data_IF_195790867085
#
_entry.id   IF_195790867085
#
_cell.length_a   1.000
_cell.length_b   1.000
_cell.length_c   1.000
_cell.angle_alpha   90.00
_cell.angle_beta   90.00
_cell.angle_gamma   90.00
#
_symmetry.space_group_name_H-M   'P 1'
#
loop_
_entity.id
_entity.type
_entity.pdbx_description
1 polymer ?
#
# COMPACT_ATOMS: atom_id res chain seq x y z
N UNK A 1 60.24 32.51 29.64
CA UNK A 1 59.93 31.52 29.02
C UNK A 1 58.83 31.36 29.33
N UNK A 2 57.99 31.19 28.28
CA UNK A 2 56.19 31.28 28.52
C UNK A 2 55.77 29.76 28.55
N UNK A 3 54.38 29.40 29.30
CA UNK A 3 54.31 28.29 29.57
C UNK A 3 53.30 28.55 28.62
N UNK A 4 52.95 27.76 27.91
CA UNK A 4 51.82 27.15 26.78
C UNK A 4 50.96 26.29 28.02
N UNK A 5 49.49 26.60 27.83
CA UNK A 5 48.63 25.43 28.35
C UNK A 5 48.62 24.51 27.54
N UNK A 6 48.28 23.09 27.97
CA UNK A 6 47.63 22.02 27.31
C UNK A 6 46.42 21.86 27.30
N UNK A 7 45.89 22.36 25.77
CA UNK A 7 44.27 21.98 25.67
C UNK A 7 43.88 20.80 26.06
N UNK A 8 42.89 20.22 26.84
CA UNK A 8 42.45 18.78 26.96
C UNK A 8 41.51 18.68 25.85
N UNK A 9 41.35 18.45 25.01
CA UNK A 9 40.71 17.35 23.64
C UNK A 9 39.55 16.38 24.30
N UNK A 10 38.42 17.28 24.97
CA UNK A 10 37.41 16.48 25.18
C UNK A 10 36.75 15.52 23.90
N UNK A 11 37.32 14.38 23.43
CA UNK A 11 36.59 13.25 22.50
C UNK A 11 35.17 13.03 22.82
N UNK A 12 34.56 13.88 22.58
CA UNK A 12 32.75 13.57 22.82
C UNK A 12 32.45 11.95 21.65
N UNK A 13 32.71 10.79 22.36
CA UNK A 13 32.10 9.70 21.72
C UNK A 13 30.64 10.09 21.39
N UNK A 14 30.22 10.50 20.50
CA UNK A 14 28.77 10.34 19.81
C UNK A 14 28.45 8.75 19.91
N UNK A 15 27.93 7.98 20.85
CA UNK A 15 27.47 6.72 20.61
C UNK A 15 26.18 6.58 19.18
N UNK A 16 26.49 6.07 18.00
CA UNK A 16 25.55 5.93 17.03
C UNK A 16 24.04 5.87 17.98
N UNK A 17 23.05 6.53 17.60
CA UNK A 17 21.65 6.53 18.67
C UNK A 17 21.03 5.03 18.06
N UNK A 18 20.97 4.47 19.04
CA UNK A 18 20.15 3.36 19.11
C UNK A 18 19.44 2.61 18.65
N UNK A 19 18.26 4.12 18.18
CA UNK A 19 17.17 4.47 16.96
C UNK A 19 17.43 3.41 15.71
N UNK A 20 18.47 3.42 15.28
CA UNK A 20 18.61 3.49 13.79
C UNK A 20 18.59 1.30 13.36
N UNK A 21 17.56 1.18 13.97
CA UNK A 21 17.18 -0.64 14.22
C UNK A 21 15.65 -0.67 14.19
N UNK A 22 14.95 0.33 14.57
CA UNK A 22 13.62 0.24 14.88
C UNK A 22 12.86 0.18 13.36
N UNK A 23 12.03 -1.18 13.14
CA UNK A 23 10.70 -1.05 12.19
C UNK A 23 9.83 0.20 12.56
N UNK A 24 9.80 1.02 11.58
CA UNK A 24 8.84 1.88 11.61
C UNK A 24 7.30 1.43 10.90
N UNK A 25 6.27 2.43 11.16
CA UNK A 25 4.86 1.58 10.57
C UNK A 25 4.70 3.79 10.08
N UNK A 26 4.54 3.40 8.59
CA UNK A 26 3.86 4.80 8.03
C UNK A 26 2.28 5.28 8.69
N UNK A 27 2.20 6.42 9.27
CA UNK A 27 0.87 6.64 9.84
C UNK A 27 0.34 7.85 9.48
N UNK A 28 -0.73 7.61 8.75
CA UNK A 28 -1.34 8.79 8.21
C UNK A 28 -1.74 9.72 9.48
N UNK A 29 -1.83 11.12 9.02
CA UNK A 29 -2.42 12.23 10.16
C UNK A 29 -2.68 13.18 9.79
N UNK A 30 -4.34 13.63 10.55
CA UNK A 30 -5.37 14.49 9.95
C UNK A 30 -5.95 14.61 8.80
N UNK A 31 -6.80 15.67 8.20
CA UNK A 31 -7.43 15.16 7.37
C UNK A 31 -6.85 15.02 6.12
N UNK A 32 -7.50 14.63 4.95
CA UNK A 32 -7.83 14.71 3.79
C UNK A 32 -7.49 15.90 3.41
N UNK A 33 -6.62 16.37 2.25
CA UNK A 33 -6.89 17.46 1.16
C UNK A 33 -6.92 16.90 -0.09
N UNK A 34 -8.15 17.64 -0.61
CA UNK A 34 -8.23 17.35 -2.20
C UNK A 34 -6.95 17.76 -2.93
N UNK A 35 -6.02 17.51 -3.92
CA UNK A 35 -5.29 18.05 -4.31
C UNK A 35 -5.75 18.32 -6.12
N UNK A 36 -6.28 17.20 -6.63
CA UNK A 36 -7.07 17.23 -7.95
C UNK A 36 -7.85 16.63 -7.71
N UNK A 37 -8.85 16.80 -9.03
CA UNK A 37 -10.01 16.08 -9.07
C UNK A 37 -10.28 15.31 -10.57
N UNK A 38 -11.50 14.95 -11.30
CA UNK A 38 -11.25 14.22 -12.60
C UNK A 38 -11.41 15.53 -13.60
N UNK A 39 -10.51 15.50 -14.44
CA UNK A 39 -10.87 16.63 -15.65
C UNK A 39 -11.43 16.76 -16.51
N UNK A 40 -11.51 17.60 -17.14
CA UNK A 40 -12.16 17.79 -18.22
C UNK A 40 -10.89 17.50 -19.47
N UNK A 41 -11.33 16.29 -20.19
CA UNK A 41 -10.52 16.10 -21.47
C UNK A 41 -11.19 16.71 -22.37
N UNK A 42 -11.91 17.48 -22.85
CA UNK A 42 -12.86 17.71 -24.10
C UNK A 42 -13.55 16.54 -24.59
N UNK A 43 -13.06 16.21 -25.97
CA UNK A 43 -13.52 15.05 -27.33
C UNK A 43 -13.30 14.15 -26.19
N UNK A 44 -12.06 13.85 -25.67
CA UNK A 44 -11.65 12.76 -24.63
C UNK A 44 -12.42 12.24 -23.43
N UNK A 45 -13.47 13.07 -22.53
CA UNK A 45 -13.80 13.15 -21.75
C UNK A 45 -14.95 11.89 -21.88
N UNK A 46 -14.44 11.27 -21.05
CA UNK A 46 -15.71 9.80 -20.84
C UNK A 46 -16.57 9.97 -19.42
N UNK A 47 -17.63 9.28 -19.43
CA UNK A 47 -17.91 9.00 -18.22
C UNK A 47 -17.91 7.85 -17.15
N UNK A 48 -16.95 7.42 -17.22
CA UNK A 48 -16.09 6.36 -16.53
C UNK A 48 -14.71 6.81 -16.05
N UNK A 49 -14.15 7.75 -16.85
CA UNK A 49 -12.76 8.02 -16.54
C UNK A 49 -12.50 8.49 -14.93
N UNK A 50 -11.41 8.14 -14.84
CA UNK A 50 -10.92 8.01 -13.59
C UNK A 50 -9.20 8.55 -13.29
N UNK A 51 -9.55 9.30 -12.66
CA UNK A 51 -7.55 9.36 -12.38
C UNK A 51 -7.09 8.57 -11.37
N UNK A 52 -6.07 8.01 -11.94
CA UNK A 52 -5.27 6.87 -11.22
C UNK A 52 -3.93 7.39 -11.07
N UNK A 53 -3.12 6.40 -11.24
CA UNK A 53 -1.69 6.24 -10.79
C UNK A 53 -1.17 7.54 -11.22
N UNK A 54 -0.29 7.96 -10.36
CA UNK A 54 0.12 9.42 -10.49
C UNK A 54 1.73 9.58 -10.26
N UNK A 55 2.59 10.75 -10.42
CA UNK A 55 3.50 11.18 -9.88
C UNK A 55 3.58 12.89 -9.03
N UNK A 56 3.77 13.08 -8.47
CA UNK A 56 3.99 14.02 -7.70
C UNK A 56 5.30 14.84 -6.99
N UNK A 57 5.77 15.96 -8.05
CA UNK A 57 6.89 16.72 -7.68
C UNK A 57 7.14 18.33 -7.53
N UNK A 58 8.11 19.08 -7.75
CA UNK A 58 7.94 20.19 -6.75
C UNK A 58 8.75 20.64 -8.70
N UNK A 59 8.38 21.41 -9.28
CA UNK A 59 8.94 21.96 -10.16
C UNK A 59 10.61 23.50 -10.54
N UNK A 60 10.89 23.53 -11.65
CA UNK A 60 12.00 24.29 -11.73
C UNK A 60 11.41 25.97 -10.68
N UNK A 61 10.73 26.42 -11.09
CA UNK A 61 10.12 27.61 -10.59
C UNK A 61 9.31 27.59 -9.41
N UNK A 62 9.14 26.34 -8.19
CA UNK A 62 9.11 26.16 -7.37
C UNK A 62 7.33 25.97 -7.17
N UNK A 63 6.84 25.88 -8.16
CA UNK A 63 5.17 25.52 -8.26
C UNK A 63 5.21 23.82 -8.12
N UNK A 64 4.12 23.32 -7.53
CA UNK A 64 4.28 21.55 -7.42
C UNK A 64 2.99 21.28 -9.00
N UNK A 65 3.22 20.22 -9.29
CA UNK A 65 2.67 19.49 -10.32
C UNK A 65 2.41 18.30 -9.62
N UNK A 66 1.09 17.44 -10.55
CA UNK A 66 1.05 16.62 -10.68
C UNK A 66 0.69 16.26 -11.89
N UNK A 67 1.19 14.79 -12.16
CA UNK A 67 0.21 14.56 -13.56
C UNK A 67 0.06 12.55 -13.36
N UNK A 68 -1.47 12.53 -13.92
CA UNK A 68 -2.07 11.36 -13.71
C UNK A 68 -1.83 10.75 -14.52
N UNK A 69 -2.24 9.26 -15.18
CA UNK A 69 -2.76 8.62 -16.05
C UNK A 69 -4.37 8.91 -15.81
N UNK A 70 -4.99 9.28 -16.36
CA UNK A 70 -6.34 9.32 -16.68
C UNK A 70 -6.70 7.63 -17.99
N UNK A 71 -7.27 7.24 -17.22
CA UNK A 71 -7.95 5.50 -17.86
C UNK A 71 -9.37 5.74 -18.20
N UNK A 72 -9.75 4.67 -19.30
CA UNK A 72 -11.25 4.42 -19.57
C UNK A 72 -11.37 6.22 -19.98
N UNK A 73 -10.61 6.78 -20.82
CA UNK A 73 -10.65 7.89 -21.56
C UNK A 73 -11.54 7.90 -23.05
N UNK A 74 -11.66 8.66 -24.10
CA UNK A 74 -11.94 8.14 -25.15
C UNK A 74 -11.05 8.43 -26.43
N UNK A 75 -9.90 8.57 -25.75
CA UNK A 75 -8.20 8.60 -26.89
C UNK A 75 -8.34 7.27 -27.59
N UNK A 76 -9.12 6.04 -27.07
CA UNK A 76 -8.44 4.97 -28.23
C UNK A 76 -7.92 4.22 -27.45
N UNK A 77 -7.63 3.11 -28.39
CA UNK A 77 -6.54 2.02 -27.66
C UNK A 77 -6.68 1.34 -26.35
N UNK A 78 -5.55 1.15 -25.35
CA UNK A 78 -5.76 1.02 -23.70
C UNK A 78 -6.56 2.53 -23.18
N UNK A 79 -6.75 3.66 -23.69
CA UNK A 79 -7.88 4.65 -23.20
C UNK A 79 -7.31 5.56 -21.73
N UNK A 80 -5.91 5.24 -22.16
CA UNK A 80 -5.22 5.75 -21.18
C UNK A 80 -3.70 7.03 -21.96
N UNK A 81 -4.00 8.32 -20.82
CA UNK A 81 -3.27 9.42 -21.67
C UNK A 81 -2.75 10.20 -20.14
N UNK A 82 -1.95 11.16 -20.25
CA UNK A 82 -1.58 12.01 -19.44
C UNK A 82 -2.13 13.20 -19.05
N UNK A 83 -2.63 13.57 -18.16
CA UNK A 83 -3.09 14.78 -17.68
C UNK A 83 -2.23 15.74 -16.42
N UNK A 84 -1.77 16.88 -16.52
CA UNK A 84 -1.47 17.26 -15.69
C UNK A 84 -2.35 18.62 -14.31
N UNK A 85 -1.52 18.77 -13.39
CA UNK A 85 -2.55 20.01 -12.39
C UNK A 85 -0.87 20.52 -11.67
N UNK A 86 -1.40 21.99 -11.21
CA UNK A 86 -0.45 22.68 -11.19
C UNK A 86 -0.57 23.45 -9.65
N UNK A 87 -0.13 23.02 -8.63
CA UNK A 87 -0.66 23.86 -7.64
C UNK A 87 0.86 25.20 -6.87
N UNK A 88 0.68 25.71 -6.10
CA UNK A 88 1.40 27.12 -5.85
C UNK A 88 2.10 26.37 -4.59
N UNK A 89 1.57 25.57 -3.59
CA UNK A 89 2.29 24.85 -2.73
C UNK A 89 1.87 23.56 -2.44
N UNK A 90 2.38 22.55 -2.06
CA UNK A 90 2.13 21.24 -1.84
C UNK A 90 0.45 20.72 -1.23
N UNK A 91 0.44 22.10 -0.36
CA UNK A 91 -1.09 21.55 0.96
C UNK A 91 -2.29 22.26 0.56
N UNK A 92 -1.83 23.13 -0.84
CA UNK A 92 -2.91 23.81 -1.49
C UNK A 92 -3.69 22.69 -2.40
N UNK A 93 -5.47 23.07 -1.54
CA UNK A 93 -6.36 22.80 -2.07
C UNK A 93 -6.85 22.94 -3.72
N UNK A 94 -7.16 21.96 -4.43
CA UNK A 94 -7.92 22.00 -6.04
C UNK A 94 -6.44 22.64 -6.76
N UNK A 95 -5.42 22.30 -6.87
CA UNK A 95 -4.58 22.42 -7.73
C UNK A 95 -5.28 22.93 -9.30
N UNK A 96 -4.66 23.96 -10.06
CA UNK A 96 -5.32 23.94 -11.51
C UNK A 96 -5.20 23.01 -12.20
N UNK A 97 -5.90 22.48 -12.88
CA UNK A 97 -5.94 21.76 -14.42
C UNK A 97 -5.50 22.31 -15.21
N UNK A 98 -4.06 21.42 -15.68
CA UNK A 98 -3.57 22.54 -17.45
C UNK A 98 -3.49 21.55 -18.56
N UNK A 99 -4.98 20.92 -18.30
CA UNK A 99 -4.66 19.93 -19.96
C UNK A 99 -4.42 18.67 -19.93
N UNK A 100 -4.64 17.63 -21.09
CA UNK A 100 -3.68 16.76 -21.50
C UNK A 100 -2.25 17.49 -21.51
N UNK A 101 -1.58 16.54 -20.88
CA UNK A 101 0.39 16.66 -21.07
C UNK A 101 0.83 15.96 -21.94
N UNK A 102 0.34 14.86 -21.96
CA UNK A 102 1.24 13.61 -23.13
C UNK A 102 0.11 12.26 -23.34
N UNK A 103 0.47 12.33 -24.95
CA UNK A 103 -0.70 11.26 -25.00
C UNK A 103 0.59 10.10 -25.82
N UNK A 104 0.28 9.18 -25.94
CA UNK A 104 1.06 7.62 -26.72
C UNK A 104 1.10 7.81 -27.84
N UNK A 105 2.75 7.84 -28.43
CA UNK A 105 2.87 8.12 -30.08
C UNK A 105 3.32 6.59 -30.18
N UNK A 106 2.48 6.30 -31.17
CA UNK A 106 2.99 4.89 -31.51
C UNK A 106 3.95 4.72 -32.67
N UNK A 107 4.37 5.87 -33.54
CA UNK A 107 5.56 6.33 -34.35
C UNK A 107 6.73 5.87 -33.69
N UNK A 108 6.96 6.12 -32.45
CA UNK A 108 8.27 5.69 -31.62
C UNK A 108 7.91 4.80 -30.66
N UNK A 109 6.93 3.63 -30.99
CA UNK A 109 6.93 2.36 -30.19
C UNK A 109 5.95 2.14 -29.19
N UNK A 110 5.50 3.24 -28.99
CA UNK A 110 4.63 3.41 -27.54
C UNK A 110 3.12 2.57 -28.04
N UNK A 111 2.50 1.61 -26.96
CA UNK A 111 1.30 1.24 -27.41
C UNK A 111 0.02 2.41 -27.64
N UNK A 112 -1.02 2.19 -28.51
CA UNK A 112 -1.93 3.51 -28.62
C UNK A 112 -2.87 3.26 -27.26
N UNK A 113 -2.82 4.55 -26.42
CA UNK A 113 -3.83 4.78 -25.64
C UNK A 113 -3.24 4.12 -23.95
N UNK A 114 -1.66 3.79 -24.43
CA UNK A 114 -0.99 2.72 -22.57
C UNK A 114 -0.46 3.64 -21.95
N UNK A 115 0.11 5.02 -21.71
CA UNK A 115 0.45 5.69 -20.70
C UNK A 115 0.09 5.19 -19.24
N UNK A 116 0.95 4.78 -18.39
CA UNK A 116 0.64 4.52 -17.20
C UNK A 116 1.99 5.03 -16.33
N UNK A 117 1.25 5.92 -15.30
CA UNK A 117 2.07 6.18 -13.98
C UNK A 117 3.39 6.43 -13.90
N UNK A 118 3.42 7.62 -14.28
CA UNK A 118 4.51 8.69 -14.30
C UNK A 118 5.39 8.79 -12.87
N UNK A 119 6.94 8.62 -13.10
CA UNK A 119 7.52 9.26 -11.65
C UNK A 119 8.48 9.98 -12.13
N UNK A 120 8.95 11.08 -11.40
CA UNK A 120 9.85 12.46 -11.66
C UNK A 120 10.81 12.57 -10.77
N UNK A 121 12.08 12.25 -10.93
CA UNK A 121 13.41 12.39 -10.23
C UNK A 121 14.37 13.57 -10.94
N UNK A 122 14.69 14.36 -9.93
CA UNK A 122 15.87 15.19 -10.32
C UNK A 122 17.59 14.86 -10.59
N UNK A 123 17.97 14.70 -11.37
CA UNK A 123 19.86 14.53 -11.14
C UNK A 123 20.25 15.26 -12.57
N UNK A 124 21.43 15.70 -11.85
CA UNK A 124 22.12 16.52 -12.94
C UNK A 124 21.61 17.86 -12.91
N UNK A 125 20.73 18.63 -12.31
CA UNK A 125 20.34 19.57 -12.46
C UNK A 125 18.70 19.46 -13.82
N UNK A 126 18.59 18.25 -14.09
CA UNK A 126 17.22 18.10 -15.41
C UNK A 126 16.50 17.31 -14.10
N UNK A 127 15.26 16.94 -14.89
CA UNK A 127 14.22 16.15 -14.62
C UNK A 127 14.08 15.11 -15.42
N UNK A 128 13.89 14.05 -14.83
CA UNK A 128 13.64 12.61 -15.54
C UNK A 128 12.28 12.14 -15.16
N UNK A 129 11.68 11.87 -15.94
CA UNK A 129 10.39 10.81 -15.77
C UNK A 129 10.59 9.59 -16.33
N UNK A 130 9.93 8.73 -15.80
CA UNK A 130 9.71 7.37 -16.23
C UNK A 130 8.27 7.08 -16.00
N UNK A 131 7.87 6.12 -17.02
CA UNK A 131 6.83 6.02 -17.21
C UNK A 131 6.33 4.73 -17.94
N UNK A 132 5.59 3.88 -17.34
CA UNK A 132 4.98 2.42 -18.97
C UNK A 132 4.13 3.45 -19.83
N UNK A 133 4.43 2.37 -20.97
CA UNK A 133 3.76 2.49 -22.20
C UNK A 133 2.78 1.15 -22.35
N UNK A 134 2.52 0.42 -21.45
CA UNK A 134 1.88 -0.81 -21.51
C UNK A 134 2.82 -2.02 -21.78
N UNK A 135 3.85 -1.78 -22.35
CA UNK A 135 4.68 -3.18 -22.55
C UNK A 135 6.27 -2.98 -22.09
N UNK A 136 6.61 -1.73 -22.18
CA UNK A 136 7.69 -1.37 -21.72
C UNK A 136 7.74 0.01 -20.65
N UNK A 137 9.13 0.05 -20.42
CA UNK A 137 9.35 1.55 -19.19
C UNK A 137 9.84 2.38 -20.31
N UNK A 138 9.71 3.56 -19.88
CA UNK A 138 10.07 4.75 -20.96
C UNK A 138 10.43 5.71 -20.33
N UNK A 139 11.21 6.56 -20.81
CA UNK A 139 11.58 8.39 -20.25
C UNK A 139 11.41 9.67 -21.00
N UNK A 140 11.24 10.03 -20.43
CA UNK A 140 11.35 11.55 -21.26
C UNK A 140 12.12 12.29 -19.73
N UNK A 141 12.30 13.63 -20.55
CA UNK A 141 13.21 14.76 -20.00
C UNK A 141 12.87 16.11 -19.88
N UNK A 142 13.00 16.59 -18.71
CA UNK A 142 12.53 18.31 -18.91
C UNK A 142 13.51 19.13 -18.20
N UNK A 143 13.73 20.62 -18.84
CA UNK A 143 14.55 21.34 -17.61
C UNK A 143 14.02 22.17 -16.75
N UNK A 144 12.18 22.34 -17.03
CA UNK A 144 11.39 22.85 -15.81
C UNK A 144 10.80 22.03 -15.00
N UNK A 145 10.50 20.95 -15.30
CA UNK A 145 9.70 19.99 -15.20
C UNK A 145 8.30 20.19 -14.90
N UNK A 146 7.99 21.13 -16.09
CA UNK A 146 6.69 20.62 -16.80
C UNK A 146 6.64 20.55 -18.36
N UNK A 147 7.14 20.59 -18.84
CA UNK A 147 7.13 20.16 -20.23
C UNK A 147 8.72 19.16 -20.06
N UNK A 148 8.17 17.85 -20.68
CA UNK A 148 9.12 16.91 -21.14
C UNK A 148 8.96 15.99 -22.30
N UNK A 149 10.26 16.06 -22.91
CA UNK A 149 10.40 15.85 -24.22
C UNK A 149 10.51 14.07 -24.20
N UNK A 150 10.21 13.16 -24.69
CA UNK A 150 10.41 11.62 -24.66
C UNK A 150 12.20 11.84 -25.04
N UNK A 151 12.91 10.49 -24.75
CA UNK A 151 14.16 9.93 -24.70
C UNK A 151 13.94 9.30 -26.30
N UNK A 152 14.43 9.58 -26.97
CA UNK A 152 14.37 7.96 -28.22
C UNK A 152 15.85 7.44 -28.02
N UNK A 153 15.67 5.91 -27.77
CA UNK A 153 16.74 4.96 -27.72
C UNK A 153 17.53 4.88 -29.21
N UNK A 154 18.65 4.33 -28.90
CA UNK A 154 19.41 3.86 -29.95
C UNK A 154 19.22 3.14 -31.34
N UNK A 155 17.20 2.09 -30.75
CA UNK A 155 16.67 1.79 -31.27
C UNK A 155 15.66 2.63 -32.09
N UNK A 156 15.73 3.74 -31.97
CA UNK A 156 14.71 4.83 -32.86
C UNK A 156 13.38 4.37 -31.80
N UNK A 157 13.48 3.82 -31.12
CA UNK A 157 11.77 3.65 -30.19
C UNK A 157 12.10 3.83 -28.83
N UNK A 158 11.09 4.37 -27.97
CA UNK A 158 11.40 5.24 -26.69
C UNK A 158 11.34 3.80 -25.27
N UNK A 159 11.30 2.95 -25.67
CA UNK A 159 11.54 1.50 -24.46
C UNK A 159 13.25 1.87 -24.12
N UNK A 160 12.94 1.81 -22.89
CA UNK A 160 14.42 0.91 -22.33
C UNK A 160 14.28 -0.43 -21.96
N UNK A 161 13.34 -0.81 -21.72
CA UNK A 161 13.46 -2.35 -20.71
C UNK A 161 11.67 -2.87 -20.64
N UNK A 162 11.88 -3.61 -20.65
CA UNK A 162 10.20 -4.83 -20.25
C UNK A 162 10.65 -5.77 -19.78
N UNK A 163 9.64 -6.46 -19.23
CA UNK A 163 9.61 -7.94 -18.56
C UNK A 163 9.09 -9.25 -20.25
N UNK A 164 8.95 -8.42 -21.14
CA UNK A 164 8.45 -9.17 -22.09
C UNK A 164 7.08 -8.61 -22.71
N UNK A 165 6.58 -8.71 -24.08
CA UNK A 165 5.06 -8.45 -24.46
C UNK A 165 4.04 -9.35 -23.72
N UNK A 166 3.30 -8.64 -23.43
CA UNK A 166 1.93 -8.89 -22.90
C UNK A 166 1.74 -9.24 -21.13
N UNK A 167 3.11 -9.11 -20.72
CA UNK A 167 3.54 -8.72 -19.47
C UNK A 167 3.47 -7.18 -18.63
N UNK A 168 3.06 -6.77 -19.30
CA UNK A 168 2.63 -5.51 -19.07
C UNK A 168 3.36 -4.50 -17.86
N UNK A 169 4.63 -4.00 -18.06
CA UNK A 169 5.73 -3.98 -17.55
C UNK A 169 5.68 -2.22 -17.14
N UNK A 170 4.98 -1.94 -16.10
CA UNK A 170 4.43 -0.48 -15.94
C UNK A 170 4.93 -0.07 -14.57
N UNK A 171 4.36 0.89 -13.94
CA UNK A 171 3.92 1.70 -12.71
C UNK A 171 5.80 1.66 -11.83
N UNK A 172 6.47 2.35 -12.57
CA UNK A 172 7.96 2.52 -12.39
C UNK A 172 7.94 3.63 -11.27
N UNK A 173 8.89 3.63 -10.11
CA UNK A 173 9.41 4.11 -8.99
C UNK A 173 10.68 4.03 -8.95
N UNK A 174 11.37 5.43 -8.51
CA UNK A 174 12.76 5.42 -8.90
C UNK A 174 12.98 6.11 -7.34
N UNK A 175 14.26 5.34 -6.96
CA UNK A 175 14.82 5.50 -5.58
C UNK A 175 16.24 5.75 -5.79
N UNK A 176 17.86 6.76 -5.60
CA UNK A 176 18.89 6.83 -5.49
C UNK A 176 19.08 5.98 -4.33
N UNK A 177 19.87 5.02 -4.49
CA UNK A 177 20.65 4.65 -2.95
C UNK A 177 21.99 4.57 -3.26
N UNK A 178 22.73 5.79 -2.61
CA UNK A 178 24.29 6.40 -2.79
C UNK A 178 24.42 6.64 -4.19
N UNK A 179 25.36 5.97 -4.72
CA UNK A 179 25.12 6.55 -6.45
C UNK A 179 24.26 5.99 -7.88
N UNK A 180 23.84 5.04 -6.94
CA UNK A 180 23.36 4.00 -7.89
C UNK A 180 21.50 4.13 -7.82
N UNK A 181 20.80 4.19 -9.16
CA UNK A 181 19.34 4.40 -9.51
C UNK A 181 18.98 2.86 -9.26
N UNK A 182 17.80 2.49 -8.60
CA UNK A 182 17.14 1.75 -8.39
C UNK A 182 15.92 1.86 -9.19
N UNK A 183 14.58 1.07 -10.34
CA UNK A 183 13.64 1.68 -11.01
C UNK A 183 13.14 0.22 -9.94
N UNK A 184 12.03 0.42 -9.25
CA UNK A 184 11.05 -0.75 -8.59
C UNK A 184 10.06 -0.53 -10.04
N UNK A 185 9.40 -1.31 -10.57
CA UNK A 185 8.22 -1.61 -11.13
C UNK A 185 7.31 -2.90 -11.43
N UNK A 186 6.22 -3.01 -11.84
CA UNK A 186 5.25 -3.84 -11.73
C UNK A 186 5.41 -4.53 -12.71
N UNK A 187 5.32 -6.09 -13.32
CA UNK A 187 4.97 -6.91 -14.21
C UNK A 187 3.92 -7.96 -13.72
N UNK A 188 3.13 -8.49 -15.12
CA UNK A 188 3.22 -10.33 -14.32
C UNK A 188 3.28 -11.21 -15.34
N UNK A 189 4.76 -11.70 -15.42
CA UNK A 189 5.25 -12.93 -16.13
C UNK A 189 4.29 -14.12 -15.50
N UNK A 190 4.05 -14.91 -16.15
CA UNK A 190 2.87 -15.84 -16.32
C UNK A 190 2.10 -15.88 -15.70
N UNK A 191 1.03 -14.87 -15.88
CA UNK A 191 0.04 -14.09 -15.31
C UNK A 191 0.46 -14.07 -13.68
N UNK A 192 1.46 -13.36 -12.96
CA UNK A 192 1.97 -13.74 -11.65
C UNK A 192 2.18 -12.26 -11.25
N UNK A 193 1.72 -11.46 -10.39
CA UNK A 193 2.13 -9.98 -10.37
C UNK A 193 2.94 -10.04 -9.18
N UNK A 194 4.32 -9.21 -9.25
CA UNK A 194 5.59 -9.04 -8.62
C UNK A 194 6.00 -8.03 -8.79
N UNK A 195 6.45 -7.17 -7.55
CA UNK A 195 7.40 -6.27 -7.95
C UNK A 195 8.81 -6.34 -8.21
N UNK A 196 9.40 -5.73 -9.33
CA UNK A 196 10.29 -6.28 -9.62
C UNK A 196 12.16 -4.40 -9.16
N UNK A 197 12.79 -5.16 -9.52
CA UNK A 197 13.83 -3.90 -9.83
C UNK A 197 14.73 -4.04 -10.85
N UNK A 198 15.33 -2.86 -11.35
CA UNK A 198 16.55 -2.91 -12.16
C UNK A 198 16.85 -1.93 -11.57
N UNK A 199 18.30 -1.71 -11.57
CA UNK A 199 19.71 -0.88 -11.51
C UNK A 199 20.11 -0.49 -12.43
N UNK A 200 20.47 1.12 -12.41
CA UNK A 200 21.45 2.01 -13.61
C UNK A 200 22.24 3.57 -12.82
N UNK A 201 23.66 3.59 -13.21
CA UNK A 201 24.28 4.51 -12.97
C UNK A 201 24.18 5.92 -13.64
N UNK A 202 23.21 5.87 -15.07
CA UNK A 202 23.49 6.55 -16.05
C UNK A 202 22.18 6.55 -16.81
N UNK A 203 21.00 6.31 -16.56
CA UNK A 203 19.22 6.05 -16.92
C UNK A 203 19.50 5.45 -18.55
N UNK A 204 20.96 4.38 -18.90
CA UNK A 204 20.79 3.83 -20.38
C UNK A 204 21.24 2.80 -20.16
N UNK A 205 22.46 2.23 -18.81
CA UNK A 205 22.42 0.99 -18.58
C UNK A 205 21.70 0.41 -17.51
N UNK A 206 20.88 -0.35 -18.12
CA UNK A 206 20.19 -1.36 -16.78
C UNK A 206 20.77 -2.94 -16.78
N UNK A 207 20.32 -3.05 -15.15
CA UNK A 207 20.61 -4.42 -14.66
C UNK A 207 19.99 -5.57 -15.17
N UNK A 208 19.70 -6.77 -15.11
CA UNK A 208 19.06 -7.83 -15.05
C UNK A 208 17.82 -7.72 -13.95
N UNK A 209 16.44 -7.95 -14.24
CA UNK A 209 15.22 -8.10 -13.55
C UNK A 209 16.09 -8.91 -12.45
N UNK A 210 15.11 -8.38 -11.13
CA UNK A 210 15.41 -9.08 -9.94
C UNK A 210 14.00 -8.70 -9.03
N UNK A 211 13.60 -9.88 -8.89
CA UNK A 211 11.91 -10.04 -7.72
C UNK A 211 12.23 -9.24 -6.53
N UNK A 212 11.46 -8.48 -5.88
CA UNK A 212 11.71 -7.75 -4.55
C UNK A 212 10.88 -8.32 -4.06
N UNK A 213 9.69 -8.24 -4.28
CA UNK A 213 8.54 -8.94 -3.74
C UNK A 213 7.41 -9.55 -4.30
N UNK A 214 7.29 -10.38 -3.61
CA UNK A 214 6.33 -11.67 -4.34
C UNK A 214 5.24 -12.36 -3.74
N UNK A 215 4.06 -12.39 -3.73
CA UNK A 215 3.05 -13.55 -3.17
C UNK A 215 2.51 -12.90 -1.60
N UNK A 216 3.19 -14.00 -0.72
CA UNK A 216 2.50 -13.93 0.52
C UNK A 216 0.72 -13.00 0.40
N UNK A 217 0.16 -12.38 1.49
CA UNK A 217 -0.62 -12.19 2.38
C UNK A 217 -1.56 -11.04 0.77
N UNK A 218 -0.70 -10.60 -0.13
CA UNK A 218 -1.22 -10.04 -1.51
C UNK A 218 -1.49 -11.10 -2.40
N UNK A 219 -1.29 -12.12 -2.82
CA UNK A 219 -1.76 -13.14 -3.37
C UNK A 219 -0.51 -13.12 -4.35
N UNK A 220 -0.58 -13.92 -5.43
CA UNK A 220 -0.13 -14.10 -6.58
C UNK A 220 -0.78 -13.39 -7.87
N UNK A 221 -2.43 -12.88 -7.83
CA UNK A 221 -2.75 -12.55 -8.83
C UNK A 221 -1.99 -11.38 -9.90
N UNK A 222 -2.72 -11.40 -10.81
CA UNK A 222 -1.81 -10.75 -12.20
C UNK A 222 -1.70 -9.16 -11.74
N UNK A 223 -2.69 -8.59 -10.69
CA UNK A 223 -2.81 -7.23 -10.09
C UNK A 223 -2.34 -6.74 -8.55
N UNK A 224 -1.89 -8.29 -7.57
CA UNK A 224 -1.80 -8.31 -6.97
C UNK A 224 -0.71 -7.57 -6.36
N UNK A 225 0.08 -6.96 -6.94
CA UNK A 225 1.27 -6.21 -7.06
C UNK A 225 1.78 -4.98 -7.44
N UNK A 226 0.66 -3.90 -7.34
CA UNK A 226 0.77 -2.51 -8.53
C UNK A 226 1.14 -1.37 -7.86
N UNK A 227 1.52 -0.32 -8.64
CA UNK A 227 2.31 0.60 -7.77
C UNK A 227 3.03 0.84 -6.92
N UNK A 228 4.12 -0.38 -6.85
CA UNK A 228 5.41 0.04 -6.43
C UNK A 228 6.27 1.97 -5.51
N UNK A 229 6.14 1.93 -4.52
CA UNK A 229 6.81 2.90 -4.98
C UNK A 229 7.67 2.70 -3.11
N UNK A 230 8.95 3.29 -3.22
CA UNK A 230 9.87 3.23 -2.13
C UNK A 230 10.48 4.32 -1.47
N UNK A 231 10.68 4.33 -0.49
CA UNK A 231 11.20 5.35 0.38
C UNK A 231 12.37 4.86 1.36
N UNK A 232 13.31 5.63 1.99
CA UNK A 232 14.33 5.06 2.91
C UNK A 232 13.76 5.96 4.18
N UNK A 233 14.27 5.08 5.19
CA UNK A 233 13.63 5.86 6.51
C UNK A 233 14.85 5.24 7.52
N UNK A 234 15.15 5.95 8.39
CA UNK A 234 16.25 5.22 9.46
C UNK A 234 16.87 3.86 9.49
N UNK A 235 17.95 4.00 8.25
CA UNK A 235 18.73 3.00 7.76
C UNK A 235 18.07 1.51 6.42
N UNK A 236 16.77 1.79 6.47
CA UNK A 236 15.72 0.78 6.10
C UNK A 236 14.85 1.05 4.99
N UNK A 237 13.80 0.36 3.79
CA UNK A 237 13.30 0.73 2.93
C UNK A 237 12.15 0.17 3.58
N UNK A 238 11.47 0.95 2.97
CA UNK A 238 9.72 0.95 2.51
C UNK A 238 9.05 0.68 1.12
N UNK A 239 8.78 -0.28 0.95
CA UNK A 239 8.05 -0.68 -0.61
C UNK A 239 6.64 -0.65 0.15
N UNK A 240 6.13 0.43 -0.69
CA UNK A 240 4.22 0.44 -0.72
C UNK A 240 3.76 -0.03 -2.10
N UNK A 241 2.93 -1.34 -1.86
CA UNK A 241 2.37 -2.14 -3.52
C UNK A 241 0.74 -2.00 -3.06
N UNK A 242 0.47 -1.94 -3.83
CA UNK A 242 -0.79 -1.66 -4.20
C UNK A 242 -1.36 -3.17 -4.35
N UNK A 243 -2.85 -3.22 -4.07
CA UNK A 243 -3.46 -4.53 -4.10
C UNK A 243 -4.65 -4.10 -4.94
N UNK A 244 -5.61 -3.27 -4.74
CA UNK A 244 -6.89 -2.63 -4.83
C UNK A 244 -7.15 -1.29 -5.02
N UNK A 245 -8.16 -0.68 -5.49
CA UNK A 245 -8.60 0.74 -5.62
C UNK A 245 -10.00 0.77 -5.79
N UNK A 246 -10.04 2.16 -5.22
CA UNK A 246 -11.38 2.53 -4.74
C UNK A 246 -11.84 2.27 -3.64
N UNK A 247 -13.04 2.30 -3.31
CA UNK A 247 -13.62 2.58 -1.43
C UNK A 247 -12.96 1.13 -0.87
N UNK A 248 -12.34 0.32 -1.57
CA UNK A 248 -11.83 -0.85 -1.24
C UNK A 248 -10.05 -0.55 -0.93
N UNK A 249 -9.87 0.26 -1.35
CA UNK A 249 -8.32 0.48 -1.75
C UNK A 249 -7.45 -0.14 -0.42
N UNK A 250 -6.21 -0.70 -0.94
CA UNK A 250 -5.34 -1.16 0.01
C UNK A 250 -4.24 -1.45 -0.31
N UNK A 251 -3.22 -0.70 0.47
CA UNK A 251 -1.55 -0.95 0.11
C UNK A 251 -0.72 -1.61 1.15
N UNK A 252 -0.26 -2.19 0.71
CA UNK A 252 0.57 -3.17 2.18
C UNK A 252 2.08 -3.03 1.96
N UNK A 253 2.66 -2.66 3.10
CA UNK A 253 3.87 -1.73 3.39
C UNK A 253 4.76 -2.93 3.73
N UNK A 254 5.70 -2.60 3.30
CA UNK A 254 6.80 -4.05 3.71
C UNK A 254 8.26 -3.10 3.95
N UNK A 255 9.29 -3.45 4.80
CA UNK A 255 10.26 -3.11 5.01
C UNK A 255 11.34 -4.02 5.01
N UNK A 256 12.61 -3.38 4.58
CA UNK A 256 13.83 -4.14 4.74
C UNK A 256 15.11 -3.27 4.89
N UNK A 257 16.25 -3.86 4.93
CA UNK A 257 17.40 -3.24 5.33
C UNK A 257 18.14 -3.58 3.85
N UNK A 258 18.08 -4.45 2.80
CA UNK A 258 18.25 -4.32 1.56
C UNK A 258 16.97 -4.10 0.40
N UNK A 259 17.44 -2.99 -0.16
CA UNK A 259 16.67 -2.57 -1.60
C UNK A 259 16.11 -3.77 -2.07
N UNK A 260 16.69 -4.68 -2.64
CA UNK A 260 16.52 -5.78 -3.16
C UNK A 260 15.63 -7.09 -2.71
N UNK A 261 15.38 -6.46 -1.66
CA UNK A 261 14.79 -7.87 -0.92
C UNK A 261 13.44 -7.21 -0.05
N UNK A 262 12.11 -7.18 -0.43
CA UNK A 262 11.00 -7.05 0.53
C UNK A 262 10.07 -8.18 0.94
N UNK A 263 10.21 -9.30 0.83
CA UNK A 263 9.92 -10.54 0.78
C UNK A 263 9.31 -11.54 -0.36
N UNK A 264 9.33 -12.40 -0.51
CA UNK A 264 8.99 -13.37 -1.51
C UNK A 264 7.80 -14.43 -0.63
N UNK A 265 6.67 -14.49 -0.23
CA UNK A 265 5.97 -15.42 0.66
C UNK A 265 6.80 -15.25 1.82
N UNK A 266 7.13 -13.90 2.55
CA UNK A 266 8.04 -14.01 3.81
C UNK A 266 6.93 -12.93 4.80
N UNK A 267 6.12 -12.69 4.57
CA UNK A 267 5.34 -11.32 5.07
C UNK A 267 5.45 -11.35 7.15
N UNK A 268 5.68 -12.31 7.79
CA UNK A 268 6.22 -12.42 8.99
C UNK A 268 7.41 -11.77 9.41
N UNK A 269 8.18 -11.97 8.21
CA UNK A 269 9.49 -10.75 7.99
C UNK A 269 9.45 -9.25 7.79
N UNK A 270 8.94 -9.22 7.16
CA UNK A 270 8.81 -7.94 6.44
C UNK A 270 7.80 -6.63 6.09
N UNK A 271 6.81 -7.53 6.35
CA UNK A 271 5.57 -6.60 6.63
C UNK A 271 5.64 -6.07 8.22
N UNK A 272 5.21 -4.55 7.33
CA UNK A 272 5.53 -3.16 8.43
C UNK A 272 3.79 -3.32 8.49
N UNK A 273 2.52 -2.70 7.54
CA UNK A 273 1.90 -2.42 7.91
C UNK A 273 0.70 -2.89 6.54
N UNK A 274 -0.70 -2.49 6.65
CA UNK A 274 -1.46 -2.22 5.48
C UNK A 274 -2.52 -0.71 5.61
N UNK A 275 -2.18 0.02 4.50
CA UNK A 275 -2.81 1.14 4.29
C UNK A 275 -4.38 1.02 3.58
N UNK A 276 -5.02 1.73 4.29
CA UNK A 276 -6.38 1.87 3.34
C UNK A 276 -6.61 3.13 2.20
N UNK A 277 -5.54 3.07 1.39
CA UNK A 277 -5.18 3.58 -0.02
C UNK A 277 -5.07 3.09 -0.90
N UNK A 278 -5.03 3.73 -2.22
CA UNK A 278 -4.57 3.22 -3.25
C UNK A 278 -3.80 3.91 -4.10
N UNK A 279 -2.59 3.39 -4.31
CA UNK A 279 -1.43 3.79 -5.78
C UNK A 279 -0.64 5.38 -4.88
N UNK A 280 -0.12 4.93 -3.44
CA UNK A 280 0.62 6.49 -2.63
C UNK A 280 2.02 6.33 -2.94
N UNK A 281 2.32 7.59 -2.95
CA UNK A 281 3.49 8.46 -3.15
C UNK A 281 4.06 9.10 -1.81
N UNK A 282 4.82 9.25 -1.54
CA UNK A 282 5.42 9.78 -0.60
C UNK A 282 6.59 11.01 -0.82
N UNK A 283 5.94 12.04 -0.06
CA UNK A 283 6.59 13.36 -0.69
C UNK A 283 7.26 14.13 0.75
N UNK A 284 8.34 13.91 0.73
CA UNK A 284 8.91 14.74 1.75
C UNK A 284 9.31 16.85 1.19
N UNK A 285 9.05 17.14 2.04
CA UNK A 285 8.82 18.78 2.14
C UNK A 285 8.19 19.27 3.29
N UNK A 286 9.53 20.54 3.43
CA UNK A 286 9.57 21.21 4.67
C UNK A 286 10.34 20.42 5.59
N UNK A 287 10.73 19.77 5.82
CA UNK A 287 10.97 18.80 7.15
C UNK A 287 9.90 17.57 7.90
N UNK A 288 8.69 17.97 6.85
CA UNK A 288 7.65 16.89 7.07
C UNK A 288 7.08 15.90 6.26
N UNK A 289 6.76 14.39 6.02
CA UNK A 289 6.71 13.61 4.89
C UNK A 289 5.19 13.69 4.74
N UNK A 290 4.60 13.46 3.45
CA UNK A 290 3.31 13.69 3.18
C UNK A 290 2.95 12.20 2.45
N UNK A 291 1.61 11.84 2.61
CA UNK A 291 1.44 10.83 1.84
C UNK A 291 0.43 11.50 0.50
N UNK A 292 0.58 10.87 -0.66
CA UNK A 292 -0.54 11.44 -1.71
C UNK A 292 -1.03 10.01 -2.01
N UNK A 293 -2.20 10.28 -2.16
CA UNK A 293 -3.22 8.93 -2.70
C UNK A 293 -4.49 9.03 -3.36
N UNK A 294 -4.99 8.18 -4.46
CA UNK A 294 -5.78 8.64 -5.14
C UNK A 294 -7.00 9.10 -4.14
N UNK A 295 -8.16 9.35 -4.68
CA UNK A 295 -9.76 9.58 -3.53
C UNK A 295 -10.68 7.69 -3.34
N UNK A 296 -10.93 7.53 -2.49
CA UNK A 296 -12.19 6.38 -2.61
C UNK A 296 -12.80 5.76 -3.88
N UNK A 297 -13.31 7.11 -4.36
CA UNK A 297 -13.99 7.29 -5.58
C UNK A 297 -13.51 7.50 -6.68
N UNK A 298 -12.10 7.38 -6.30
CA UNK A 298 -11.23 7.34 -7.85
C UNK A 298 -11.77 8.80 -8.88
N UNK A 299 -12.17 9.42 -8.05
CA UNK A 299 -12.50 10.79 -9.03
C UNK A 299 -11.37 11.83 -8.59
N UNK A 300 -10.84 11.45 -8.00
CA UNK A 300 -9.09 12.76 -7.54
C UNK A 300 -8.00 12.15 -7.01
N UNK A 301 -7.23 13.26 -6.64
CA UNK A 301 -5.94 13.04 -6.11
C UNK A 301 -5.89 13.44 -4.58
N UNK A 302 -5.57 12.93 -3.28
CA UNK A 302 -5.94 13.48 -1.94
C UNK A 302 -4.28 13.68 -1.45
N UNK A 303 -3.57 14.30 -0.40
CA UNK A 303 -2.48 14.50 0.51
C UNK A 303 -3.07 14.59 1.96
N UNK A 304 -2.38 13.91 2.50
CA UNK A 304 -2.07 14.21 3.96
C UNK A 304 -0.71 13.94 4.65
N UNK A 305 -0.91 14.18 5.60
CA UNK A 305 0.43 14.50 6.83
C UNK A 305 0.97 12.41 6.58
N UNK A 306 2.15 12.37 6.94
CA UNK A 306 2.61 11.21 7.21
C UNK A 306 3.52 10.96 8.39
N UNK A 307 3.35 10.53 9.50
CA UNK A 307 4.41 9.90 10.34
C UNK A 307 5.13 8.89 10.05
N UNK A 308 5.96 8.41 10.76
CA UNK A 308 6.85 7.16 10.94
C UNK A 308 7.17 6.90 12.28
N UNK A 309 6.28 6.05 12.54
CA UNK A 309 6.07 5.57 14.58
C UNK A 309 6.35 4.24 14.39
N UNK A 310 6.95 4.05 15.54
CA UNK A 310 7.48 2.68 16.12
C UNK A 310 6.20 1.85 15.68
N UNK A 311 6.86 0.38 15.54
CA UNK A 311 5.00 -0.52 15.27
C UNK A 311 4.54 -0.68 16.76
N UNK A 312 3.24 -0.89 17.09
CA UNK A 312 2.75 0.05 18.55
C UNK A 312 2.59 -1.94 19.03
N UNK A 313 2.72 -1.91 20.13
CA UNK A 313 2.80 -3.56 20.98
C UNK A 313 0.97 -3.22 21.24
N UNK A 314 0.93 -4.89 21.80
CA UNK A 314 -0.20 -5.17 21.58
C UNK A 314 -1.11 -4.78 23.12
N UNK A 315 -1.67 -3.84 23.08
CA UNK A 315 -2.42 -3.61 24.70
C UNK A 315 -3.33 -4.44 24.74
N UNK A 316 -4.31 -3.99 26.03
CA UNK A 316 -5.34 -4.55 26.39
C UNK A 316 -6.69 -4.90 25.53
N UNK A 317 -7.09 -6.31 25.48
CA UNK A 317 -8.42 -6.10 24.63
C UNK A 317 -9.51 -5.32 24.53
N UNK A 318 -10.38 -4.93 23.58
CA UNK A 318 -11.52 -4.46 24.10
C UNK A 318 -12.68 -5.53 24.47
N UNK A 319 -12.77 -6.89 24.46
CA UNK A 319 -13.80 -7.61 25.06
C UNK A 319 -12.97 -8.90 25.67
N UNK A 320 -13.12 -8.95 26.92
CA UNK A 320 -13.35 -10.14 27.40
C UNK A 320 -14.01 -11.35 27.71
N UNK A 321 -13.17 -12.26 26.72
CA UNK A 321 -13.95 -13.29 25.92
C UNK A 321 -14.12 -14.26 27.25
N UNK A 322 -13.44 -14.50 28.22
CA UNK A 322 -13.57 -14.88 29.31
C UNK A 322 -14.78 -14.86 29.94
N UNK A 323 -15.55 -13.42 30.09
CA UNK A 323 -16.26 -13.21 30.62
C UNK A 323 -17.87 -13.69 30.21
N UNK A 324 -18.60 -14.20 30.72
CA UNK A 324 -20.07 -14.59 30.14
C UNK A 324 -20.96 -13.90 29.49
N UNK A 325 -20.76 -12.53 30.21
CA UNK A 325 -21.49 -11.35 29.98
C UNK A 325 -21.48 -10.89 28.42
N UNK A 326 -20.13 -10.88 28.07
CA UNK A 326 -19.36 -10.49 27.06
C UNK A 326 -19.57 -11.79 25.57
N UNK A 327 -19.47 -12.95 26.05
CA UNK A 327 -20.10 -13.76 24.68
C UNK A 327 -21.22 -14.01 24.45
N UNK A 328 -22.38 -13.35 25.56
CA UNK A 328 -23.43 -13.41 25.17
C UNK A 328 -24.08 -12.55 24.25
N UNK A 329 -23.05 -11.14 23.87
CA UNK A 329 -23.20 -10.50 22.95
C UNK A 329 -23.20 -10.75 21.57
N UNK A 330 -22.50 -11.51 21.43
CA UNK A 330 -22.17 -12.46 19.88
C UNK A 330 -23.20 -12.88 19.79
N UNK A 331 -23.54 -12.78 17.99
CA UNK A 331 -24.71 -13.34 17.36
C UNK A 331 -24.22 -14.24 15.96
N UNK A 332 -25.05 -15.14 16.08
CA UNK A 332 -24.28 -16.01 15.15
C UNK A 332 -25.69 -15.19 14.13
N UNK A 333 -25.82 -14.56 13.06
CA UNK A 333 -25.89 -14.02 12.06
C UNK A 333 -26.82 -15.20 10.88
N UNK A 334 -26.07 -16.47 10.47
CA UNK A 334 -26.61 -17.04 9.09
C UNK A 334 -25.42 -18.60 9.55
N UNK A 335 -25.77 -19.81 8.90
CA UNK A 335 -25.02 -20.44 8.76
C UNK A 335 -25.74 -21.74 9.42
N UNK A 336 -24.97 -22.68 9.99
CA UNK A 336 -25.41 -23.78 10.73
C UNK A 336 -24.21 -23.80 12.06
N UNK A 337 -23.45 -22.66 12.50
CA UNK A 337 -22.21 -22.82 13.31
C UNK A 337 -23.13 -23.13 15.02
N UNK A 338 -22.66 -24.16 15.62
CA UNK A 338 -23.56 -23.97 17.03
C UNK A 338 -23.09 -23.37 18.08
N UNK A 339 -22.86 -22.71 18.04
CA UNK A 339 -22.53 -21.57 19.05
C UNK A 339 -20.96 -20.57 18.09
N UNK A 340 -20.64 -19.47 18.33
CA UNK A 340 -19.81 -18.71 18.02
C UNK A 340 -18.55 -18.94 19.37
N UNK A 341 -18.39 -19.30 20.58
CA UNK A 341 -17.38 -19.11 21.08
C UNK A 341 -17.34 -20.72 21.43
N UNK A 342 -15.98 -20.99 21.77
CA UNK A 342 -15.25 -22.46 21.88
C UNK A 342 -13.97 -22.44 22.83
N UNK A 343 -13.52 -23.43 23.86
CA UNK A 343 -13.00 -23.28 24.65
C UNK A 343 -11.56 -23.94 24.27
N UNK A 344 -11.64 -24.86 23.05
CA UNK A 344 -11.08 -26.04 22.64
C UNK A 344 -9.69 -25.98 22.68
N UNK A 345 -8.92 -27.37 23.42
CA UNK A 345 -7.83 -27.47 23.59
C UNK A 345 -7.20 -28.55 22.82
N UNK A 346 -7.61 -28.45 21.27
CA UNK A 346 -7.47 -30.11 20.42
C UNK A 346 -6.15 -29.54 19.86
N UNK A 347 -5.71 -28.33 19.92
CA UNK A 347 -4.58 -27.91 19.18
C UNK A 347 -4.02 -27.03 20.30
N UNK A 348 -2.67 -26.50 19.80
CA UNK A 348 -2.47 -24.93 20.25
C UNK A 348 -2.65 -23.45 19.70
N UNK A 349 -3.54 -23.22 19.60
CA UNK A 349 -4.10 -22.08 19.28
C UNK A 349 -3.31 -20.64 19.99
N UNK A 350 -2.68 -20.44 20.39
CA UNK A 350 -2.21 -19.58 21.25
C UNK A 350 -3.09 -18.31 21.30
N UNK A 351 -4.14 -19.12 21.70
CA UNK A 351 -5.28 -18.01 22.68
C UNK A 351 -4.76 -17.09 23.78
N UNK A 352 -4.87 -15.84 23.70
CA UNK A 352 -4.87 -14.76 24.74
C UNK A 352 -5.70 -15.16 25.88
N UNK A 353 -7.30 -15.51 25.44
CA UNK A 353 -8.15 -15.91 26.48
C UNK A 353 -8.04 -17.29 26.80
N UNK A 354 -9.27 -17.92 27.40
CA UNK A 354 -9.86 -19.12 27.80
C UNK A 354 -10.67 -19.89 26.89
N UNK A 355 -11.51 -18.68 25.95
CA UNK A 355 -12.46 -18.56 25.11
C UNK A 355 -11.79 -17.87 23.72
N UNK A 356 -12.08 -17.95 22.36
CA UNK A 356 -12.27 -17.67 21.74
C UNK A 356 -13.41 -17.91 20.17
N UNK A 357 -13.62 -17.57 19.35
CA UNK A 357 -14.58 -17.99 18.14
C UNK A 357 -13.55 -18.93 17.27
N UNK A 358 -14.48 -19.77 16.98
CA UNK A 358 -14.35 -20.59 16.19
C UNK A 358 -15.36 -21.32 15.33
N UNK A 359 -15.32 -21.23 14.13
CA UNK A 359 -16.43 -21.24 13.15
C UNK A 359 -16.48 -23.70 12.95
N UNK A 360 -15.68 -23.70 13.27
CA UNK A 360 -15.70 -25.54 13.03
C UNK A 360 -15.61 -26.24 14.34
N UNK A 361 -15.19 -25.38 15.76
CA UNK A 361 -14.58 -25.83 16.92
C UNK A 361 -16.40 -26.42 17.61
N UNK A 362 -16.72 -27.85 17.77
CA UNK A 362 -17.53 -28.23 18.48
C UNK A 362 -16.93 -28.59 19.85
N UNK A 363 -18.19 -29.33 20.87
CA UNK A 363 -17.92 -29.28 22.36
C UNK A 363 -16.92 -30.44 22.38
N UNK A 364 -16.81 -31.51 21.00
CA UNK A 364 -15.72 -32.74 21.32
C UNK A 364 -15.56 -32.60 19.82
N UNK A 365 -13.99 -32.50 19.37
CA UNK A 365 -13.67 -32.72 17.57
C UNK A 365 -14.24 -31.06 16.77
N UNK A 366 -14.56 -31.02 15.97
CA UNK A 366 -14.36 -30.04 14.50
C UNK A 366 -15.13 -30.72 13.80
N UNK A 367 -15.72 -29.58 12.43
CA UNK A 367 -16.58 -29.87 11.49
C UNK A 367 -16.40 -28.66 10.76
N UNK A 368 -15.40 -28.74 10.11
CA UNK A 368 -15.03 -27.95 8.77
C UNK A 368 -15.81 -27.44 7.50
N UNK A 369 -16.79 -28.31 7.48
CA UNK A 369 -17.80 -28.20 6.67
C UNK A 369 -19.12 -27.04 7.24
N UNK A 370 -18.76 -26.47 8.17
CA UNK A 370 -19.89 -25.56 8.83
C UNK A 370 -19.20 -23.85 8.37
N UNK A 371 -20.44 -23.65 7.71
CA UNK A 371 -20.05 -21.94 7.32
C UNK A 371 -21.17 -21.15 8.23
N UNK A 372 -20.73 -19.82 8.42
CA UNK A 372 -21.80 -18.77 9.29
C UNK A 372 -21.00 -17.53 8.99
N UNK A 373 -22.05 -16.74 9.60
CA UNK A 373 -21.76 -15.50 9.96
C UNK A 373 -21.80 -15.01 11.63
N UNK A 374 -20.73 -14.36 11.89
CA UNK A 374 -20.51 -13.95 13.56
C UNK A 374 -20.15 -12.59 13.56
N UNK A 375 -21.39 -11.82 14.62
CA UNK A 375 -21.67 -10.09 14.37
C UNK A 375 -20.89 -10.08 15.92
N UNK A 376 -20.61 -9.37 16.35
CA UNK A 376 -20.19 -8.61 17.57
C UNK A 376 -21.04 -7.38 17.90
N UNK A 377 -21.11 -6.88 19.50
CA UNK A 377 -21.33 -6.02 19.79
C UNK A 377 -20.80 -4.81 18.83
N UNK A 378 -21.70 -3.67 18.76
CA UNK A 378 -21.50 -2.35 18.53
C UNK A 378 -20.39 -1.71 19.77
N UNK A 379 -19.33 -1.12 18.79
CA UNK A 379 -18.16 -0.30 19.38
C UNK A 379 -18.05 0.99 18.72
N UNK A 380 -17.18 2.09 19.26
CA UNK A 380 -17.01 3.36 18.87
C UNK A 380 -15.72 2.93 18.44
N UNK A 381 -15.08 3.13 17.33
CA UNK A 381 -13.41 3.56 17.10
C UNK A 381 -12.96 4.56 17.47
N UNK A 382 -12.01 4.31 18.44
CA UNK A 382 -11.52 5.48 19.24
C UNK A 382 -10.09 5.26 18.96
N UNK A 383 -9.02 4.45 18.50
CA UNK A 383 -7.97 4.27 18.21
C UNK A 383 -7.46 4.24 16.80
N UNK A 384 -6.59 4.62 16.23
CA UNK A 384 -5.91 4.69 15.19
C UNK A 384 -5.82 3.73 14.24
N UNK A 385 -5.42 2.41 15.23
CA UNK A 385 -5.51 1.22 15.08
C UNK A 385 -5.50 0.29 15.89
N UNK A 386 -5.62 -1.06 15.37
CA UNK A 386 -6.36 -2.38 16.61
C UNK A 386 -5.34 -3.61 15.92
N UNK A 387 -5.28 -4.61 17.04
CA UNK A 387 -4.88 -5.81 16.81
C UNK A 387 -5.65 -6.43 16.50
N UNK A 388 -5.95 -7.11 15.24
CA UNK A 388 -7.03 -8.35 15.36
C UNK A 388 -6.45 -9.62 15.51
N UNK A 389 -6.75 -10.52 16.52
CA UNK A 389 -6.20 -12.11 16.47
C UNK A 389 -6.89 -13.06 15.64
N UNK A 390 -6.40 -13.09 14.27
CA UNK A 390 -6.85 -14.43 13.52
C UNK A 390 -6.06 -15.58 13.04
N UNK A 391 -6.83 -16.73 13.02
CA UNK A 391 -6.41 -17.86 12.31
C UNK A 391 -7.19 -18.93 11.52
N UNK A 392 -6.81 -20.00 10.69
CA UNK A 392 -7.79 -20.64 10.23
C UNK A 392 -7.00 -20.74 9.02
N UNK A 393 -8.61 -21.40 7.61
CA UNK A 393 -8.32 -21.33 6.38
C UNK A 393 -7.62 -19.59 5.85
N UNK A 394 -6.43 -19.65 4.87
CA UNK A 394 -6.47 -18.71 4.27
C UNK A 394 -7.03 -18.40 2.55
N UNK A 395 -8.85 -18.73 2.68
CA UNK A 395 -9.78 -18.91 1.34
C UNK A 395 -9.79 -17.31 1.44
N UNK A 396 -10.67 -17.29 0.40
CA UNK A 396 -11.02 -15.94 0.30
C UNK A 396 -11.96 -15.67 0.72
N UNK A 397 -13.36 -16.79 1.25
CA UNK A 397 -14.75 -16.75 1.85
C UNK A 397 -14.17 -16.91 3.44
N UNK A 398 -12.61 -16.66 4.04
CA UNK A 398 -12.82 -16.83 5.32
C UNK A 398 -11.94 -15.58 5.79
N UNK A 399 -13.13 -14.45 6.55
CA UNK A 399 -12.15 -13.07 6.97
C UNK A 399 -13.51 -12.49 8.21
N UNK A 400 -12.09 -11.63 8.42
CA UNK A 400 -13.02 -10.52 9.53
C UNK A 400 -13.45 -9.10 8.63
N UNK A 401 -14.02 -8.80 9.05
CA UNK A 401 -14.49 -7.34 8.60
C UNK A 401 -15.08 -6.83 9.45
N UNK A 402 -15.06 -5.16 9.31
CA UNK A 402 -15.43 -4.09 10.27
C UNK A 402 -16.13 -3.22 9.40
N UNK A 403 -17.68 -3.32 10.22
CA UNK A 403 -18.38 -2.76 9.11
C UNK A 403 -19.04 -1.30 9.89
N UNK A 404 -19.56 -0.26 9.55
CA UNK A 404 -20.29 0.47 9.66
C UNK A 404 -21.28 0.28 10.38
N UNK A 405 -21.79 0.71 11.27
CA UNK A 405 -23.38 0.34 11.99
C UNK A 405 -24.67 1.29 11.16
N UNK A 406 -24.19 2.50 10.39
CA UNK A 406 -25.19 3.32 10.03
C UNK A 406 -25.69 2.54 8.84
N UNK A 407 -24.41 2.61 7.90
CA UNK A 407 -24.19 2.39 6.28
C UNK A 407 -24.24 0.63 5.87
N UNK A 408 -23.93 0.00 6.92
CA UNK A 408 -24.27 -1.59 6.77
C UNK A 408 -22.90 -2.11 5.99
N UNK A 409 -21.73 -0.80 5.47
CA UNK A 409 -20.92 -0.76 4.56
C UNK A 409 -19.89 -1.86 5.75
N UNK A 410 -19.29 -2.27 4.77
CA UNK A 410 -17.71 -3.07 4.60
C UNK A 410 -16.37 -2.39 4.79
N UNK A 411 -15.72 -1.66 5.63
CA UNK A 411 -14.78 -0.47 5.83
C UNK A 411 -13.60 -1.06 5.79
N UNK A 412 -13.14 -2.37 6.14
CA UNK A 412 -11.84 -2.97 6.03
C UNK A 412 -12.17 -4.62 6.24
N UNK A 413 -11.66 -5.51 5.02
CA UNK A 413 -11.60 -6.73 5.00
C UNK A 413 -9.92 -7.33 5.95
N UNK A 414 -10.16 -8.17 6.95
CA UNK A 414 -8.92 -8.97 7.30
C UNK A 414 -9.14 -10.41 6.97
N UNK A 415 -7.90 -11.46 6.23
CA UNK A 415 -7.78 -12.36 5.67
C UNK A 415 -6.88 -13.27 6.74
N UNK A 416 -7.00 -14.38 7.06
CA UNK A 416 -5.67 -15.24 7.65
C UNK A 416 -4.05 -14.92 6.63
N UNK A 417 -3.20 -15.07 7.52
CA UNK A 417 -1.96 -14.95 6.88
C UNK A 417 -1.72 -16.21 5.93
N UNK A 418 -1.81 -17.50 7.15
CA UNK A 418 -1.60 -18.65 6.75
C UNK A 418 -2.60 -19.83 7.13
N UNK A 419 -2.42 -20.96 6.71
CA UNK A 419 -3.30 -22.20 6.98
C UNK A 419 -2.76 -22.56 8.32
N UNK A 420 -3.72 -22.11 9.27
CA UNK A 420 -2.85 -22.40 10.65
C UNK A 420 -3.91 -22.21 12.27
N UNK A 421 -4.01 -23.23 12.89
CA UNK A 421 -4.81 -23.20 13.76
C UNK A 421 -3.78 -21.96 14.95
N UNK A 422 -3.28 -21.53 14.62
CA UNK A 422 -2.24 -20.45 15.67
C UNK A 422 -2.33 -19.42 15.41
N UNK A 423 -3.53 -18.80 16.58
CA UNK A 423 -3.74 -17.35 16.68
C UNK A 423 -2.83 -16.06 16.82
N UNK A 424 -2.40 -15.42 15.95
CA UNK A 424 -1.64 -14.29 15.17
C UNK A 424 -2.11 -12.98 15.37
N UNK A 425 -1.19 -11.67 16.19
CA UNK A 425 -1.96 -10.42 15.92
C UNK A 425 -1.83 -9.87 14.27
N UNK A 426 -2.43 -9.24 13.96
CA UNK A 426 -2.44 -8.61 12.61
C UNK A 426 -2.97 -7.37 13.16
N UNK A 427 -2.07 -6.19 13.06
CA UNK A 427 -2.57 -4.81 12.63
C UNK A 427 -3.22 -4.16 11.43
N UNK A 428 -4.67 -3.39 12.24
CA UNK A 428 -5.14 -2.64 11.44
C UNK A 428 -5.54 -1.52 11.75
N UNK A 429 -5.69 -1.15 10.57
CA UNK A 429 -5.65 0.80 10.74
C UNK A 429 -6.93 1.24 10.59
N UNK A 430 -7.23 2.35 11.33
CA UNK A 430 -8.52 2.57 11.91
C UNK A 430 -9.02 3.76 11.68
N UNK A 431 -7.63 4.76 11.88
CA UNK A 431 -7.68 6.25 11.63
C UNK A 431 -9.08 7.01 11.19
N UNK A 432 -8.95 6.34 9.86
CA UNK A 432 -10.20 7.29 9.04
C UNK A 432 -11.92 6.95 9.57
N UNK A 433 -11.61 6.41 10.57
CA UNK A 433 -13.33 6.04 11.28
C UNK A 433 -13.13 6.13 12.72
N UNK A 434 -11.98 6.95 13.33
CA UNK A 434 -12.53 7.24 14.86
C UNK A 434 -13.58 7.89 14.82
N UNK A 435 -14.21 8.06 15.86
CA UNK A 435 -15.63 8.33 16.42
C UNK A 435 -16.92 7.91 15.54
N UNK A 436 -16.59 6.82 15.07
CA UNK A 436 -17.42 5.71 14.12
C UNK A 436 -18.00 4.93 14.99
N UNK A 437 -19.55 5.07 15.19
CA UNK A 437 -20.02 3.36 15.32
C UNK A 437 -19.76 2.10 14.38
N UNK A 438 -19.25 1.06 15.02
CA UNK A 438 -19.33 -0.04 13.99
C UNK A 438 -19.22 -1.47 14.68
N UNK A 439 -19.13 -3.08 13.94
CA UNK A 439 -19.19 -3.64 14.50
C UNK A 439 -18.05 -4.81 13.47
N UNK A 440 -17.80 -6.07 14.20
CA UNK A 440 -16.84 -6.77 13.60
C UNK A 440 -17.90 -7.64 13.37
N UNK A 441 -17.51 -8.87 11.80
CA UNK A 441 -18.48 -9.58 11.33
C UNK A 441 -17.01 -10.74 11.11
N UNK A 442 -17.37 -11.65 11.58
CA UNK A 442 -16.22 -12.87 11.04
C UNK A 442 -17.46 -13.60 9.95
N UNK A 443 -16.70 -14.52 8.81
CA UNK A 443 -17.36 -14.85 7.66
C UNK A 443 -16.51 -16.14 7.85
N UNK A 444 -17.33 -17.33 7.41
CA UNK A 444 -16.65 -18.77 7.31
C UNK A 444 -18.32 -18.99 6.00
N UNK A 445 -17.25 -19.08 5.24
CA UNK A 445 -18.39 -19.41 3.68
C UNK A 445 -17.70 -20.76 2.98
N UNK A 446 -16.40 -20.76 3.80
CA UNK A 446 -15.89 -22.01 2.85
C UNK A 446 -16.12 -23.83 3.18
N UNK A 447 -16.33 -24.26 1.96
CA UNK A 447 -16.69 -25.57 2.20
C UNK A 447 -15.28 -27.00 2.01
N UNK A 448 -14.42 -26.13 2.21
CA UNK A 448 -12.86 -26.71 1.78
C UNK A 448 -12.40 -27.87 2.91
N UNK A 449 -11.74 -28.62 3.21
CA UNK A 449 -11.27 -30.02 4.25
C UNK A 449 -10.08 -28.77 5.18
N UNK A 450 -10.11 -27.30 5.02
CA UNK A 450 -9.76 -26.79 5.52
C UNK A 450 -10.39 -25.32 5.66
N UNK A 451 -11.84 -25.01 5.91
CA UNK A 451 -12.60 -24.10 5.60
C UNK A 451 -13.29 -23.91 7.10
N UNK A 452 -12.15 -23.11 8.14
CA UNK A 452 -12.40 -22.34 9.11
C UNK A 452 -12.09 -20.87 9.89
N UNK A 453 -12.55 -20.64 10.14
CA UNK A 453 -12.23 -19.09 10.74
C UNK A 453 -12.11 -18.78 12.30
N UNK A 454 -10.84 -18.95 13.01
CA UNK A 454 -10.76 -18.67 14.26
C UNK A 454 -10.30 -16.91 14.74
N UNK A 455 -10.98 -16.55 15.62
CA UNK A 455 -10.69 -14.97 16.29
C UNK A 455 -10.73 -14.98 17.25
N UNK A 456 -9.30 -14.50 17.91
CA UNK A 456 -9.29 -14.40 19.52
C UNK A 456 -9.35 -12.81 20.53
N UNK A 457 -9.86 -12.43 19.23
CA UNK A 457 -10.35 -11.02 20.24
C UNK A 457 -9.52 -9.60 19.17
N UNK A 458 -10.02 -8.06 19.54
CA UNK A 458 -9.65 -7.10 19.06
C UNK A 458 -8.79 -6.57 20.02
N UNK A 459 -7.85 -5.93 19.57
CA UNK A 459 -7.42 -5.25 20.86
C UNK A 459 -6.43 -3.93 20.61
N UNK A 460 -6.61 -3.23 21.94
CA UNK A 460 -5.57 -1.63 21.61
C UNK A 460 -4.65 -1.83 21.12
N UNK A 461 -3.80 -0.68 20.24
CA UNK A 461 -2.43 -0.87 20.17
C UNK A 461 -1.90 0.52 20.70
N UNK A 462 -1.41 -0.06 21.88
CA UNK A 462 -0.60 0.43 22.79
C UNK A 462 0.92 1.36 21.91
N UNK A 463 1.01 2.84 22.03
CA UNK A 463 2.71 3.32 21.65
C UNK A 463 3.42 3.83 22.74
#
# INVERSE_FOLDING_TARGET
>A
MPRFPYALLLTILLTPSAFADETLVPTIQGPWIRIAGNPDLGEFTGPKQQPVDFGVWQAADGTWQAWSCIRRTKCGGHTRLFHRWEGESLTQPNWKPMGIAMESDPSVGEVAGGLQAPHVVREGGQFHMFYGDWNNICHAISEDGKVFQRVIQPSGMTAMFTEGAGNNTRDVAMLKVGDLWHAYYTAYPNDQGAVYVRTTEDFKTWSNSTTVSFGGFTTTGKFSAECPHVVQRNGRFYLFRTQHYGTNGITTVYHSKDPKMFGINQDERYLATRLAVAAPEIVHHDGEDFIVALTPELDGIQLARLKWLPKPKLGPPLWSFDEASVRAGWKIESGNLPGPFTNSKRSDFNALHDYFIGTSELQQGFDDSRTGQIRSPEFEVTEASYYATTSGGADKTLYLALIDSETQSELLRVKNATNSNSLRPQLIHTDQWIGRRVFLRIVDQSTDGWGHFNFGGLYTAER
#
